data_IF_543960136678
#
_entry.id   IF_543960136678
#
_cell.length_a   1.000
_cell.length_b   1.000
_cell.length_c   1.000
_cell.angle_alpha   90.00
_cell.angle_beta   90.00
_cell.angle_gamma   90.00
#
_symmetry.space_group_name_H-M   'P 1'
#
loop_
_entity.id
_entity.type
_entity.pdbx_description
1 polymer ?
#
# COMPACT_ATOMS: atom_id res chain seq x y z
N UNK A 1 -8.55 31.65 -1.64
CA UNK A 1 -8.80 30.80 -2.73
C UNK A 1 -8.25 29.49 -3.72
N UNK A 2 -6.89 29.57 -2.88
CA UNK A 2 -6.45 27.69 -2.70
C UNK A 2 -6.80 26.97 -1.86
N UNK A 3 -7.93 27.36 -0.85
CA UNK A 3 -8.48 26.37 -0.10
C UNK A 3 -9.10 25.48 -0.08
N UNK A 4 -9.97 25.96 -1.45
CA UNK A 4 -11.44 25.34 -2.04
C UNK A 4 -11.08 24.12 -2.63
N UNK A 5 -9.99 24.59 -3.69
CA UNK A 5 -9.38 23.24 -4.11
C UNK A 5 -8.67 22.27 -3.69
N UNK A 6 -8.01 23.00 -2.79
CA UNK A 6 -7.41 22.08 -2.17
C UNK A 6 -7.76 21.09 -1.24
N UNK A 7 -8.79 21.30 -0.44
CA UNK A 7 -10.12 20.73 0.62
C UNK A 7 -10.51 19.54 -0.45
N UNK A 8 -11.16 19.78 -1.48
CA UNK A 8 -11.94 19.10 -3.04
C UNK A 8 -10.61 18.27 -3.66
N UNK A 9 -9.58 17.98 -3.67
CA UNK A 9 -8.27 17.54 -4.04
C UNK A 9 -8.32 16.34 -2.64
N UNK A 10 -8.16 16.76 -1.66
CA UNK A 10 -7.75 15.78 -0.18
C UNK A 10 -9.13 15.06 -0.37
N UNK A 11 -10.26 15.65 -0.34
CA UNK A 11 -11.39 14.73 0.59
C UNK A 11 -11.92 13.53 -1.20
N UNK A 12 -11.20 13.74 -2.32
CA UNK A 12 -10.97 12.74 -3.28
C UNK A 12 -10.36 11.66 -3.62
N UNK A 13 -9.22 12.21 -2.87
CA UNK A 13 -7.99 11.30 -2.51
C UNK A 13 -8.80 10.31 -1.01
N UNK A 14 -9.05 11.12 0.01
CA UNK A 14 -9.57 10.25 1.02
C UNK A 14 -10.84 9.67 0.19
N UNK A 15 -11.73 9.63 -0.32
CA UNK A 15 -12.68 8.45 -1.22
C UNK A 15 -12.01 7.46 -1.89
N UNK A 16 -10.99 7.76 -2.46
CA UNK A 16 -10.08 6.84 -3.48
C UNK A 16 -9.43 6.25 -2.71
N UNK A 17 -8.54 6.25 -1.74
CA UNK A 17 -7.41 5.55 -1.02
C UNK A 17 -7.62 4.34 -0.52
N UNK A 18 -8.96 4.30 0.43
CA UNK A 18 -9.34 2.58 0.89
C UNK A 18 -9.33 1.61 -0.52
N UNK A 19 -9.98 1.75 -1.49
CA UNK A 19 -9.94 0.60 -2.35
C UNK A 19 -8.79 0.31 -2.98
N UNK A 20 -7.76 1.66 -3.10
CA UNK A 20 -6.97 1.78 -3.50
C UNK A 20 -5.71 0.83 -3.04
N UNK A 21 -5.46 1.13 -1.76
CA UNK A 21 -4.66 0.30 -0.43
C UNK A 21 -4.65 -1.55 -0.55
N UNK A 22 -6.11 -1.43 -0.46
CA UNK A 22 -7.27 -2.78 -0.65
C UNK A 22 -6.49 -3.71 -1.90
N UNK A 23 -6.50 -2.84 -3.30
CA UNK A 23 -6.06 -3.79 -4.21
C UNK A 23 -4.53 -3.56 -4.09
N UNK A 24 -3.74 -3.11 -3.50
CA UNK A 24 -2.28 -3.17 -4.10
C UNK A 24 -2.31 -4.35 -2.93
N UNK A 25 -2.58 -4.48 -1.54
CA UNK A 25 -2.34 -5.43 -0.53
C UNK A 25 -2.77 -6.86 -1.15
N UNK A 26 -4.01 -6.87 -1.96
CA UNK A 26 -4.37 -7.99 -2.72
C UNK A 26 -3.62 -8.05 -3.64
N UNK A 27 -3.05 -7.51 -4.37
CA UNK A 27 -2.03 -7.78 -5.74
C UNK A 27 -0.61 -8.59 -5.01
N UNK A 28 -0.43 -7.64 -3.80
CA UNK A 28 1.20 -7.80 -3.02
C UNK A 28 0.69 -9.73 -2.44
N UNK A 29 -0.28 -9.97 -1.92
CA UNK A 29 -0.62 -10.84 -1.02
C UNK A 29 -0.44 -12.01 -2.64
N UNK A 30 -1.19 -11.91 -3.77
CA UNK A 30 -1.09 -12.77 -4.58
C UNK A 30 0.41 -13.24 -4.84
N UNK A 31 1.26 -11.98 -5.32
CA UNK A 31 2.15 -12.54 -6.24
C UNK A 31 3.10 -13.26 -4.84
N UNK A 32 3.07 -12.90 -3.50
CA UNK A 32 3.62 -13.67 -2.43
C UNK A 32 3.32 -15.02 -2.47
N UNK A 33 2.49 -15.09 -2.74
CA UNK A 33 2.02 -16.31 -2.42
C UNK A 33 1.99 -17.46 -3.49
N UNK A 34 2.31 -17.06 -4.54
CA UNK A 34 2.81 -17.48 -6.03
C UNK A 34 3.83 -18.36 -6.05
N UNK A 35 3.29 -19.70 -5.35
CA UNK A 35 4.39 -20.90 -5.38
C UNK A 35 4.75 -21.05 -6.72
N UNK A 36 6.11 -20.47 -7.74
CA UNK A 36 6.64 -20.67 -8.66
C UNK A 36 7.90 -22.08 -8.48
N UNK A 37 7.58 -22.91 -9.68
CA UNK A 37 8.34 -24.07 -9.93
C UNK A 37 10.01 -23.68 -10.46
N UNK A 38 10.75 -23.94 -9.25
CA UNK A 38 12.63 -23.90 -9.87
C UNK A 38 13.26 -23.49 -10.96
N UNK A 39 12.93 -22.30 -11.59
CA UNK A 39 13.38 -21.47 -12.57
C UNK A 39 13.94 -19.90 -12.00
N UNK A 40 14.99 -19.78 -12.19
CA UNK A 40 15.75 -18.38 -11.36
C UNK A 40 14.61 -16.93 -12.53
N UNK A 41 14.67 -17.20 -13.61
CA UNK A 41 13.89 -16.11 -14.17
C UNK A 41 12.44 -15.92 -12.94
N UNK A 42 11.44 -16.82 -13.34
CA UNK A 42 10.92 -16.92 -12.92
C UNK A 42 10.71 -16.23 -11.31
N UNK A 43 11.93 -16.72 -10.62
CA UNK A 43 11.63 -15.58 -9.31
C UNK A 43 12.03 -14.17 -9.41
N UNK A 44 12.67 -14.00 -10.33
CA UNK A 44 13.31 -12.47 -10.32
C UNK A 44 11.68 -11.77 -11.18
N UNK A 45 11.54 -12.37 -12.12
CA UNK A 45 10.10 -11.72 -12.50
C UNK A 45 8.95 -11.75 -11.16
N UNK A 46 8.85 -12.55 -10.49
CA UNK A 46 7.96 -12.67 -9.16
C UNK A 46 8.47 -11.43 -8.03
N UNK A 47 9.58 -11.84 -7.82
CA UNK A 47 10.43 -10.72 -6.94
C UNK A 47 10.19 -9.29 -7.31
N UNK A 48 10.39 -8.87 -8.67
CA UNK A 48 10.09 -7.35 -8.94
C UNK A 48 8.31 -7.50 -8.75
N UNK A 49 7.34 -8.34 -9.30
CA UNK A 49 6.27 -7.81 -9.22
C UNK A 49 6.15 -7.96 -7.43
N UNK A 50 6.38 -8.29 -6.84
CA UNK A 50 6.10 -8.04 -5.11
C UNK A 50 6.61 -6.63 -5.14
N UNK A 51 7.94 -6.17 -5.74
CA UNK A 51 8.64 -4.79 -5.05
C UNK A 51 7.41 -3.82 -5.66
N UNK A 52 7.43 -4.18 -6.87
CA UNK A 52 6.25 -3.21 -7.99
C UNK A 52 4.95 -2.81 -6.56
N UNK A 53 4.51 -4.16 -6.28
CA UNK A 53 3.27 -3.85 -5.09
C UNK A 53 3.64 -2.82 -4.11
N UNK A 54 4.85 -3.34 -3.00
CA UNK A 54 5.13 -3.18 -1.89
C UNK A 54 5.22 -1.43 -2.41
N UNK A 55 6.15 -0.76 -3.02
CA UNK A 55 6.22 0.81 -3.72
C UNK A 55 4.69 1.15 -3.85
N UNK A 56 3.61 0.59 -4.62
CA UNK A 56 2.56 1.39 -4.51
C UNK A 56 1.61 1.31 -3.20
N UNK A 57 2.18 0.63 -2.15
CA UNK A 57 1.37 0.47 -1.41
C UNK A 57 2.18 1.67 -0.47
N UNK A 58 3.65 2.04 -0.41
CA UNK A 58 3.96 3.02 0.01
C UNK A 58 3.37 4.69 0.01
N UNK A 59 3.44 4.58 -1.88
CA UNK A 59 3.00 6.15 -2.20
C UNK A 59 1.70 6.05 -1.61
N UNK A 60 0.67 5.40 -1.60
CA UNK A 60 -0.58 5.56 -1.14
C UNK A 60 -0.52 5.50 0.16
N UNK A 61 -0.02 5.12 1.38
CA UNK A 61 0.51 5.45 2.70
C UNK A 61 1.18 7.12 2.81
N UNK A 62 1.93 7.56 1.88
CA UNK A 62 2.41 8.90 1.70
C UNK A 62 1.19 9.58 1.09
N UNK A 63 0.61 9.29 0.62
CA UNK A 63 -1.10 10.03 0.08
C UNK A 63 -1.64 9.96 0.73
N UNK A 64 -2.39 8.91 1.81
CA UNK A 64 -2.77 8.90 2.85
C UNK A 64 -2.36 10.51 4.16
N UNK A 65 -1.23 9.99 4.04
CA UNK A 65 -0.68 10.64 5.26
C UNK A 65 -0.52 12.28 4.98
N UNK A 66 -0.23 12.23 3.55
CA UNK A 66 -0.64 14.36 2.91
C UNK A 66 -1.77 14.75 3.28
N UNK A 67 -2.70 13.70 2.98
CA UNK A 67 -4.25 14.41 2.62
C UNK A 67 -4.67 14.08 4.08
N UNK A 68 -4.10 13.99 5.09
CA UNK A 68 -4.53 13.77 6.44
C UNK A 68 -5.53 13.14 7.07
N UNK A 69 -5.96 11.73 6.50
CA UNK A 69 -6.45 10.84 6.80
C UNK A 69 -6.07 10.10 7.98
N UNK A 70 -6.35 10.07 9.38
CA UNK A 70 -7.61 9.59 9.46
C UNK A 70 -8.51 11.09 10.29
N UNK A 71 -8.16 12.07 10.57
CA UNK A 71 -8.36 13.29 11.04
C UNK A 71 -9.11 14.40 10.30
N UNK A 72 -9.77 13.90 9.15
CA UNK A 72 -10.93 14.27 8.12
C UNK A 72 -11.89 13.76 8.80
N UNK A 73 -12.84 14.79 10.16
CA UNK A 73 -13.77 15.19 10.65
C UNK A 73 -15.22 14.85 9.70
N UNK A 74 -14.96 14.81 7.85
CA UNK A 74 -16.12 14.53 7.36
C UNK A 74 -16.33 13.28 6.93
N UNK A 75 -15.17 12.25 7.27
CA UNK A 75 -15.61 11.05 6.88
C UNK A 75 -16.62 9.97 7.72
N UNK A 76 -17.96 9.42 6.89
CA UNK A 76 -18.04 8.40 7.62
C UNK A 76 -17.32 7.42 8.31
N UNK A 77 -17.31 7.26 10.04
CA UNK A 77 -16.90 6.77 10.83
C UNK A 77 -16.56 5.18 10.61
N UNK A 78 -17.81 4.48 9.78
CA UNK A 78 -17.25 3.30 9.23
C UNK A 78 -15.99 3.31 8.12
N UNK A 79 -16.16 4.42 7.12
CA UNK A 79 -15.04 4.62 6.40
C UNK A 79 -13.46 4.68 6.58
N UNK A 80 -13.71 5.64 7.62
CA UNK A 80 -12.47 5.95 9.06
C UNK A 80 -11.68 4.30 9.30
N UNK A 81 -12.31 3.97 9.42
CA UNK A 81 -11.88 2.29 10.14
C UNK A 81 -11.77 1.70 9.22
N UNK A 82 -12.48 1.19 8.36
CA UNK A 82 -11.81 0.85 7.15
C UNK A 82 -10.83 1.26 6.34
N UNK A 83 -9.97 2.47 6.54
CA UNK A 83 -9.14 2.95 5.92
C UNK A 83 -8.14 2.94 7.06
N UNK A 84 -7.90 2.87 8.17
CA UNK A 84 -6.93 2.79 9.32
C UNK A 84 -6.80 1.23 9.33
N UNK A 85 -7.72 0.30 9.40
CA UNK A 85 -7.44 -1.27 8.92
C UNK A 85 -6.48 -1.46 7.87
N UNK A 86 -7.12 -0.89 6.82
CA UNK A 86 -6.03 -1.00 5.43
C UNK A 86 -4.76 -0.31 5.44
N UNK A 87 -4.58 1.00 5.90
CA UNK A 87 -3.32 1.33 6.79
C UNK A 87 -2.38 0.27 7.25
N UNK A 88 -3.02 0.19 8.29
CA UNK A 88 -2.58 -0.98 9.61
C UNK A 88 -2.05 -1.79 8.90
N UNK A 89 -2.70 -2.94 8.02
CA UNK A 89 -2.20 -4.04 6.75
C UNK A 89 -1.12 -4.00 6.26
N UNK A 90 -1.43 -2.38 5.63
CA UNK A 90 -0.40 -2.16 4.76
C UNK A 90 1.47 -1.98 4.99
N UNK A 91 0.93 -1.07 6.24
CA UNK A 91 2.18 -0.70 7.07
C UNK A 91 3.25 -2.29 7.86
N UNK A 92 2.12 -2.97 7.69
CA UNK A 92 2.73 -4.43 8.21
C UNK A 92 3.28 -5.56 6.98
N UNK A 93 2.62 -5.33 5.99
CA UNK A 93 3.63 -6.24 4.74
C UNK A 93 4.64 -4.83 4.32
N UNK A 94 4.61 -4.12 4.23
CA UNK A 94 5.87 -3.26 3.81
C UNK A 94 7.00 -3.70 5.01
N UNK A 95 6.53 -3.62 6.23
CA UNK A 95 7.71 -4.06 7.09
C UNK A 95 8.21 -5.22 7.35
N UNK A 96 7.52 -6.21 6.82
CA UNK A 96 7.67 -7.57 6.52
C UNK A 96 8.93 -7.90 5.15
N UNK A 97 8.25 -6.93 4.12
CA UNK A 97 8.86 -7.10 2.86
C UNK A 97 10.59 -6.56 2.88
N UNK A 98 10.36 -5.32 4.02
CA UNK A 98 12.32 -4.67 3.74
C UNK A 98 12.62 -5.69 5.34
N UNK A 99 12.27 -6.69 5.45
CA UNK A 99 12.47 -7.16 6.43
C UNK A 99 13.37 -8.65 5.67
N UNK A 100 12.90 -9.10 4.63
CA UNK A 100 13.36 -10.33 3.96
C UNK A 100 14.18 -9.88 2.43
N UNK A 101 13.69 -8.40 2.32
CA UNK A 101 14.49 -7.77 1.69
C UNK A 101 16.22 -7.98 1.94
N UNK A 102 16.50 -7.27 3.12
CA UNK A 102 17.88 -7.13 3.89
C UNK A 102 18.52 -8.74 4.14
N UNK A 103 17.66 -9.30 4.21
CA UNK A 103 17.89 -10.91 4.95
C UNK A 103 18.12 -11.62 3.69
N UNK A 104 17.66 -11.28 2.64
CA UNK A 104 18.15 -11.91 0.94
C UNK A 104 19.38 -11.14 0.69
N UNK A 105 19.60 -10.02 0.78
CA UNK A 105 20.93 -9.61 -0.02
C UNK A 105 22.24 -9.69 1.01
N UNK A 106 21.88 -10.23 1.99
CA UNK A 106 22.85 -9.88 3.11
C UNK A 106 23.87 -11.75 2.72
N UNK A 107 22.77 -12.39 1.57
CA UNK A 107 22.99 -13.66 1.27
C UNK A 107 23.16 -14.17 -0.11
N UNK A 108 23.60 -13.05 -0.82
CA UNK A 108 23.85 -13.25 -2.65
C UNK A 108 25.40 -12.74 -2.22
#
# INVERSE_FOLDING_TARGET
MNTRIEQQSRARIAAFLPDAIRMALNSYQKFSHEIHGGDDKSFKEHHMACKVAISHIDLLLKLARWADLPDSAAADHNQQQVLMAAIAEAERELHDYEEQDDAGENRS
#
